data_IF_969302568924
#
_entry.id   IF_969302568924
#
_cell.length_a   1.000
_cell.length_b   1.000
_cell.length_c   1.000
_cell.angle_alpha   90.00
_cell.angle_beta   90.00
_cell.angle_gamma   90.00
#
_symmetry.space_group_name_H-M   'P 1'
#
loop_
_entity.id
_entity.type
_entity.pdbx_description
1 polymer ?
#
# COMPACT_ATOMS: atom_id res chain seq x y z
N UNK A 1 -16.57 -21.82 25.02
CA UNK A 1 -16.12 -21.08 23.69
C UNK A 1 -16.70 -22.00 22.69
N UNK A 2 -17.12 -21.00 21.51
CA UNK A 2 -17.12 -22.05 20.39
C UNK A 2 -16.20 -21.62 19.04
N UNK A 3 -15.67 -22.22 18.98
CA UNK A 3 -14.38 -22.33 18.27
C UNK A 3 -15.10 -22.16 16.53
N UNK A 4 -14.94 -20.88 15.82
CA UNK A 4 -15.00 -21.01 14.72
C UNK A 4 -14.53 -22.18 13.86
N UNK A 5 -14.63 -22.81 12.96
CA UNK A 5 -14.19 -23.75 12.38
C UNK A 5 -14.10 -23.40 10.57
N UNK A 6 -13.35 -24.13 9.64
CA UNK A 6 -13.57 -23.89 8.10
C UNK A 6 -13.32 -25.45 7.82
N UNK A 7 -14.43 -25.58 6.18
CA UNK A 7 -14.15 -26.68 6.02
C UNK A 7 -13.33 -26.88 4.59
N UNK A 8 -12.62 -27.78 4.49
CA UNK A 8 -11.15 -27.84 3.58
C UNK A 8 -11.55 -28.80 2.84
N UNK A 9 -11.33 -28.48 1.50
CA UNK A 9 -12.16 -29.68 -0.02
C UNK A 9 -10.91 -30.79 0.35
N UNK A 10 -10.95 -32.08 0.39
CA UNK A 10 -10.42 -33.15 0.70
C UNK A 10 -10.69 -34.49 -0.29
N UNK A 11 -9.61 -35.08 -1.06
CA UNK A 11 -10.46 -35.97 -1.95
C UNK A 11 -11.34 -36.98 -1.01
N UNK A 12 -12.58 -37.30 -1.83
CA UNK A 12 -13.41 -38.55 -1.29
C UNK A 12 -12.97 -39.58 -0.90
N UNK A 13 -12.36 -40.43 0.41
CA UNK A 13 -11.89 -41.60 1.04
C UNK A 13 -12.22 -42.50 1.88
N UNK A 14 -12.20 -44.06 1.75
CA UNK A 14 -13.14 -44.22 3.29
C UNK A 14 -12.64 -43.81 4.09
N UNK A 15 -12.02 -43.08 4.55
CA UNK A 15 -11.52 -42.06 5.91
C UNK A 15 -12.17 -40.89 5.81
N UNK A 16 -12.46 -40.33 4.53
CA UNK A 16 -13.39 -39.02 4.41
C UNK A 16 -14.43 -39.14 3.78
N UNK A 17 -15.54 -40.07 3.81
CA UNK A 17 -16.96 -39.75 2.55
C UNK A 17 -17.52 -38.39 2.21
N UNK A 18 -17.14 -37.56 3.33
CA UNK A 18 -17.48 -36.26 2.99
C UNK A 18 -17.09 -35.15 2.04
N UNK A 19 -15.95 -35.38 1.49
CA UNK A 19 -15.20 -34.55 0.22
C UNK A 19 -14.17 -33.58 1.24
N UNK A 20 -14.80 -33.01 2.52
CA UNK A 20 -13.78 -32.37 3.42
C UNK A 20 -12.96 -32.34 4.61
N UNK A 21 -12.38 -31.66 5.13
CA UNK A 21 -11.99 -31.95 6.64
C UNK A 21 -12.23 -30.49 7.36
N UNK A 22 -12.29 -30.21 8.43
CA UNK A 22 -12.64 -29.70 9.34
C UNK A 22 -11.59 -29.22 9.97
N UNK A 23 -11.16 -27.94 10.18
CA UNK A 23 -10.04 -27.46 10.72
C UNK A 23 -10.69 -25.84 11.65
N UNK A 24 -10.11 -26.14 12.40
CA UNK A 24 -10.33 -24.66 13.89
C UNK A 24 -9.41 -23.44 12.88
N UNK A 25 -10.19 -22.54 12.78
CA UNK A 25 -9.91 -21.10 11.92
C UNK A 25 -8.68 -20.42 12.86
N UNK A 26 -8.65 -20.80 14.63
CA UNK A 26 -7.36 -20.44 14.71
C UNK A 26 -5.91 -21.30 14.66
N UNK A 27 -6.26 -22.45 13.78
CA UNK A 27 -5.15 -23.15 13.42
C UNK A 27 -4.61 -22.82 11.95
N UNK A 28 -5.26 -21.16 11.34
CA UNK A 28 -4.84 -20.70 10.11
C UNK A 28 -4.16 -19.88 10.69
N UNK A 29 -3.65 -19.21 9.74
CA UNK A 29 -2.44 -17.95 10.23
C UNK A 29 -2.18 -17.32 8.84
N UNK A 30 -1.94 -15.79 9.00
CA UNK A 30 -2.39 -14.81 8.14
C UNK A 30 -1.33 -15.31 6.59
N UNK A 31 -0.25 -16.03 6.76
CA UNK A 31 0.22 -16.84 5.56
C UNK A 31 -0.63 -17.92 4.46
N UNK A 32 -1.81 -18.23 5.29
CA UNK A 32 -2.85 -19.20 5.11
C UNK A 32 -3.96 -17.91 4.02
N UNK A 33 -3.48 -18.48 2.62
CA UNK A 33 -4.90 -17.76 1.82
C UNK A 33 -5.96 -18.75 1.81
N UNK A 34 -7.11 -18.17 1.76
CA UNK A 34 -8.52 -18.99 1.64
C UNK A 34 -9.32 -18.75 0.76
N UNK A 35 -9.89 -20.09 -0.59
CA UNK A 35 -10.18 -19.61 -1.88
C UNK A 35 -11.59 -20.49 -1.37
N UNK A 36 -12.57 -19.97 -2.43
CA UNK A 36 -13.84 -20.29 -2.69
C UNK A 36 -13.91 -21.54 -3.22
N UNK A 37 -15.15 -22.46 -3.23
CA UNK A 37 -15.25 -23.95 -3.68
C UNK A 37 -14.75 -24.14 -5.14
N UNK A 38 -14.69 -22.93 -6.11
CA UNK A 38 -13.95 -22.68 -7.04
C UNK A 38 -12.71 -22.27 -7.24
N UNK A 39 -11.63 -22.65 -6.20
CA UNK A 39 -10.63 -22.13 -5.97
C UNK A 39 -10.37 -21.14 -6.40
N UNK A 40 -11.00 -19.45 -6.59
CA UNK A 40 -10.90 -18.07 -6.36
C UNK A 40 -10.99 -17.77 -5.20
N UNK A 41 -10.62 -16.80 -5.29
CA UNK A 41 -10.31 -15.53 -4.32
C UNK A 41 -11.54 -15.29 -4.26
N UNK A 42 -12.24 -15.12 -2.57
CA UNK A 42 -13.39 -14.84 -2.46
C UNK A 42 -13.43 -13.22 -3.03
N UNK A 43 -14.69 -13.31 -3.64
CA UNK A 43 -14.82 -11.47 -3.96
C UNK A 43 -14.64 -10.59 -3.07
N UNK A 44 -13.89 -9.89 -3.31
CA UNK A 44 -13.40 -8.57 -2.67
C UNK A 44 -14.74 -8.35 -2.07
N UNK A 45 -15.37 -7.67 -0.67
CA UNK A 45 -16.72 -6.91 -1.02
C UNK A 45 -16.56 -5.38 -0.35
N UNK A 46 -17.94 -4.76 -0.26
CA UNK A 46 -18.06 -3.15 -0.10
C UNK A 46 -16.93 -3.12 1.19
N UNK A 47 -17.43 -4.34 2.23
CA UNK A 47 -17.28 -4.06 3.56
C UNK A 47 -15.90 -4.39 3.72
N UNK A 48 -14.89 -5.05 2.79
CA UNK A 48 -13.90 -5.47 3.34
C UNK A 48 -13.01 -4.01 2.70
N UNK A 49 -13.64 -3.22 1.53
CA UNK A 49 -12.71 -2.17 1.17
C UNK A 49 -12.85 -0.85 2.33
N UNK A 50 -13.73 -1.15 2.68
CA UNK A 50 -14.64 0.20 4.04
C UNK A 50 -13.19 -0.12 4.91
N UNK A 51 -13.29 -1.62 5.24
CA UNK A 51 -12.50 -2.16 6.55
C UNK A 51 -11.06 -2.01 6.17
N UNK A 52 -10.26 -1.82 4.72
CA UNK A 52 -9.04 -1.81 4.71
C UNK A 52 -8.75 -0.46 4.61
N UNK A 53 -9.40 0.53 4.03
CA UNK A 53 -9.42 2.06 4.07
C UNK A 53 -9.55 2.50 5.68
N UNK A 54 -10.37 2.32 6.58
CA UNK A 54 -10.58 2.30 8.13
C UNK A 54 -9.12 1.85 8.47
N UNK A 55 -8.35 1.05 8.11
CA UNK A 55 -6.85 0.54 8.88
C UNK A 55 -5.46 1.23 8.33
N UNK A 56 -5.89 2.69 6.85
CA UNK A 56 -5.27 3.75 6.94
C UNK A 56 -5.25 4.52 8.13
N UNK A 57 -3.50 5.08 8.40
CA UNK A 57 -2.18 4.86 7.33
C UNK A 57 -1.38 3.37 7.98
N UNK A 58 -1.81 2.25 7.30
CA UNK A 58 -0.69 1.00 8.00
C UNK A 58 0.34 1.56 6.93
N UNK A 59 1.57 0.21 7.37
CA UNK A 59 2.47 0.23 6.69
C UNK A 59 3.24 0.32 5.05
N UNK A 60 2.74 1.41 4.58
CA UNK A 60 2.55 1.82 3.11
C UNK A 60 3.39 3.05 2.85
N UNK A 61 4.27 3.23 2.76
CA UNK A 61 4.72 5.27 2.72
C UNK A 61 4.85 5.35 1.76
N UNK A 62 3.80 5.36 0.61
CA UNK A 62 3.49 5.78 -0.27
C UNK A 62 1.77 5.80 -0.94
N UNK A 63 1.24 7.08 -1.11
CA UNK A 63 -0.13 7.10 -1.47
C UNK A 63 -0.43 6.53 -2.78
N UNK A 64 0.47 6.50 -3.37
CA UNK A 64 0.06 5.35 -5.02
C UNK A 64 0.43 4.17 -4.95
N UNK A 65 1.18 3.58 -4.54
CA UNK A 65 1.61 2.58 -3.82
C UNK A 65 0.22 1.86 -3.64
N UNK A 66 -0.26 2.62 -2.70
CA UNK A 66 -1.63 1.79 -2.15
C UNK A 66 -2.57 1.72 -2.92
N UNK A 67 -2.92 3.11 -3.55
CA UNK A 67 -3.91 3.17 -4.58
C UNK A 67 -3.93 1.70 -5.61
N UNK A 68 -2.59 1.96 -6.10
CA UNK A 68 -2.37 0.40 -7.27
C UNK A 68 -2.14 -0.80 -6.41
N UNK A 69 -2.21 -1.16 -5.29
CA UNK A 69 -2.76 -2.55 -4.70
C UNK A 69 -3.86 -2.65 -4.19
N UNK A 70 -5.02 -1.28 -3.74
CA UNK A 70 -6.35 -1.49 -3.56
C UNK A 70 -6.94 -1.74 -5.26
N UNK A 71 -6.34 -0.83 -5.93
CA UNK A 71 -6.82 -1.28 -7.47
C UNK A 71 -6.49 -2.47 -7.97
N UNK A 72 -5.44 -3.13 -7.89
CA UNK A 72 -5.34 -4.53 -8.37
C UNK A 72 -6.23 -5.32 -7.31
N UNK A 73 -6.68 -5.16 -5.99
CA UNK A 73 -7.33 -6.50 -5.28
C UNK A 73 -8.29 -5.97 -5.31
N UNK A 74 -8.98 -4.71 -4.82
CA UNK A 74 -10.53 -4.57 -5.47
C UNK A 74 -10.74 -4.64 -6.63
N UNK A 75 -10.39 -4.16 -7.60
CA UNK A 75 -10.88 -3.65 -9.10
C UNK A 75 -11.56 -2.86 -9.22
N UNK A 76 -13.33 -3.23 -9.45
CA UNK A 76 -13.61 -2.49 -10.25
C UNK A 76 -14.86 -1.40 -9.24
N UNK A 77 -14.62 -2.28 -7.65
CA UNK A 77 -14.70 -2.02 -6.16
C UNK A 77 -14.48 -0.39 -5.67
N UNK A 78 -13.09 -0.62 -6.46
CA UNK A 78 -12.46 0.65 -5.99
C UNK A 78 -12.41 1.97 -7.06
N UNK A 79 -13.35 2.96 -6.65
CA UNK A 79 -13.73 4.03 -7.11
C UNK A 79 -12.84 5.33 -6.87
N UNK A 80 -13.03 6.34 -7.85
CA UNK A 80 -12.28 7.28 -8.12
C UNK A 80 -12.41 8.06 -6.54
N UNK A 81 -13.17 8.18 -5.98
CA UNK A 81 -13.25 8.48 -5.02
C UNK A 81 -12.84 8.17 -3.59
N UNK A 82 -12.99 6.49 -3.60
CA UNK A 82 -12.06 5.89 -2.59
C UNK A 82 -10.17 6.11 -3.45
N UNK A 83 -10.13 6.27 -4.41
CA UNK A 83 -8.60 6.46 -4.72
C UNK A 83 -8.31 7.77 -4.00
N UNK A 84 -9.35 9.06 -4.34
CA UNK A 84 -8.87 10.34 -3.43
C UNK A 84 -9.22 10.16 -1.87
N UNK A 85 -10.10 9.55 -1.37
CA UNK A 85 -9.83 9.04 -0.23
C UNK A 85 -8.50 8.53 0.75
N UNK A 86 -7.86 7.40 -0.24
CA UNK A 86 -6.34 6.69 0.56
C UNK A 86 -5.55 8.09 0.04
N UNK A 87 -5.56 9.10 -0.67
CA UNK A 87 -4.37 10.12 -0.94
C UNK A 87 -4.75 10.84 0.43
N UNK A 88 -6.15 11.24 0.83
CA UNK A 88 -5.89 11.97 1.75
C UNK A 88 -5.24 11.61 3.35
N UNK A 89 -5.95 9.91 3.35
CA UNK A 89 -5.26 9.89 4.71
C UNK A 89 -4.16 9.24 4.53
N UNK A 90 -3.40 8.48 3.38
CA UNK A 90 -2.15 8.08 3.41
C UNK A 90 -1.51 8.98 3.07
N UNK A 91 -0.46 9.84 3.73
CA UNK A 91 0.53 11.00 3.26
C UNK A 91 1.54 10.21 3.22
N UNK A 92 2.28 10.16 2.35
CA UNK A 92 3.78 9.79 2.11
C UNK A 92 4.47 10.29 3.25
N UNK A 93 5.22 9.30 4.74
CA UNK A 93 6.23 10.04 5.16
C UNK A 93 7.07 10.65 4.53
N UNK A 94 7.72 11.72 4.42
CA UNK A 94 8.04 12.75 3.54
C UNK A 94 8.98 11.66 2.07
N UNK A 95 8.73 11.56 0.81
CA UNK A 95 9.65 11.58 0.20
C UNK A 95 11.14 12.49 0.47
N UNK A 96 11.69 11.77 1.23
CA UNK A 96 13.52 11.92 1.05
C UNK A 96 13.63 11.76 -0.30
N UNK A 97 13.53 12.80 -1.46
CA UNK A 97 14.26 13.14 -2.35
C UNK A 97 15.58 12.17 -2.62
N UNK A 98 15.42 11.28 -2.82
CA UNK A 98 16.17 10.16 -3.37
C UNK A 98 16.20 9.82 -4.78
N UNK A 99 15.60 10.49 -5.41
CA UNK A 99 15.66 10.99 -6.98
C UNK A 99 17.07 12.12 -6.76
N UNK A 100 17.40 12.28 -7.13
CA UNK A 100 18.32 13.53 -7.29
C UNK A 100 17.80 14.35 -8.00
N UNK A 101 17.55 15.49 -7.28
CA UNK A 101 16.82 17.05 -7.39
C UNK A 101 17.15 17.43 -9.38
N UNK A 102 16.41 17.65 -10.05
CA UNK A 102 17.06 18.41 -11.44
C UNK A 102 17.03 19.47 -10.79
N UNK A 103 17.32 20.22 -12.08
CA UNK A 103 18.08 21.80 -11.54
C UNK A 103 17.21 22.81 -11.19
N UNK A 104 16.11 22.51 -12.32
CA UNK A 104 14.93 22.94 -11.71
C UNK A 104 14.24 23.03 -10.49
N UNK A 105 14.02 21.86 -9.63
CA UNK A 105 13.86 21.45 -8.48
C UNK A 105 14.81 22.36 -7.87
N UNK A 106 16.00 22.58 -7.78
CA UNK A 106 16.77 22.79 -6.92
C UNK A 106 16.81 24.17 -6.78
N UNK A 107 16.58 24.78 -8.16
CA UNK A 107 16.35 26.18 -8.42
C UNK A 107 15.15 26.21 -7.35
N UNK A 108 14.43 25.97 -7.78
CA UNK A 108 12.85 26.25 -6.80
C UNK A 108 13.04 25.91 -5.55
N UNK A 109 13.94 25.03 -4.88
CA UNK A 109 14.16 24.74 -3.25
C UNK A 109 15.23 26.04 -2.53
N UNK A 110 16.22 26.44 -3.53
CA UNK A 110 16.90 28.01 -3.34
C UNK A 110 16.15 28.99 -3.40
N UNK A 111 14.89 28.69 -4.22
CA UNK A 111 14.35 30.35 -4.31
C UNK A 111 13.43 30.13 -2.86
N UNK A 112 12.68 29.17 -2.72
CA UNK A 112 11.96 28.69 -1.76
C UNK A 112 12.69 29.39 -0.07
N UNK A 113 13.46 29.24 0.44
CA UNK A 113 14.67 29.23 1.38
C UNK A 113 15.70 30.60 1.00
N UNK A 114 15.13 31.31 0.16
CA UNK A 114 15.37 32.92 -0.52
C UNK A 114 17.16 33.03 -0.43
N UNK A 115 17.69 31.84 -1.20
CA UNK A 115 18.98 31.47 -1.48
C UNK A 115 19.39 31.95 -3.05
N UNK A 116 19.99 33.03 -3.08
CA UNK A 116 20.29 33.63 -4.50
C UNK A 116 21.18 32.58 -5.14
N UNK A 117 20.27 32.36 -6.31
CA UNK A 117 21.26 31.30 -7.21
C UNK A 117 22.25 32.05 -8.24
N UNK A 118 23.78 31.57 -8.18
CA UNK A 118 24.59 31.96 -9.24
C UNK A 118 24.16 32.06 -10.73
N UNK A 119 23.86 33.12 -11.38
CA UNK A 119 24.07 33.07 -12.90
C UNK A 119 24.68 32.14 -13.48
N UNK A 120 24.41 31.10 -14.36
CA UNK A 120 25.10 29.89 -15.24
C UNK A 120 25.47 28.54 -13.42
N UNK A 121 24.95 28.60 -12.40
CA UNK A 121 25.73 27.47 -11.38
C UNK A 121 24.88 26.25 -11.73
N UNK A 122 25.54 24.68 -11.77
CA UNK A 122 25.51 23.50 -12.19
C UNK A 122 24.73 23.04 -11.27
N UNK A 123 24.07 22.05 -11.57
CA UNK A 123 23.65 21.26 -10.92
C UNK A 123 24.27 20.74 -9.47
N UNK A 124 25.38 20.57 -9.39
CA UNK A 124 26.26 20.38 -8.55
C UNK A 124 26.52 21.47 -7.59
N UNK A 125 26.77 22.43 -8.16
CA UNK A 125 26.56 23.94 -7.25
C UNK A 125 25.05 24.12 -6.59
N UNK A 126 24.06 24.31 -7.29
CA UNK A 126 22.80 23.94 -6.71
C UNK A 126 22.24 23.23 -5.87
N UNK A 127 23.06 21.78 -5.69
CA UNK A 127 22.73 21.13 -4.88
C UNK A 127 23.53 21.14 -3.32
N UNK A 128 24.92 21.65 -3.32
CA UNK A 128 25.72 22.04 -2.61
C UNK A 128 25.16 22.92 -1.92
N UNK A 129 24.52 24.24 -2.46
CA UNK A 129 23.90 25.11 -1.79
C UNK A 129 22.87 24.71 -0.94
N UNK A 130 21.77 23.84 -1.43
CA UNK A 130 20.59 23.38 -0.92
C UNK A 130 21.13 22.05 0.22
N UNK A 131 22.06 21.77 0.27
CA UNK A 131 22.24 21.39 1.49
C UNK A 131 22.87 21.20 2.90
N UNK A 132 24.18 22.52 2.14
CA UNK A 132 24.71 23.63 2.90
C UNK A 132 23.63 24.19 3.59
N UNK A 133 22.68 24.77 3.30
CA UNK A 133 21.02 25.43 3.88
C UNK A 133 20.48 24.55 5.05
N UNK A 134 20.38 23.33 4.43
CA UNK A 134 20.16 22.31 5.64
C UNK A 134 20.60 21.46 6.48
N UNK A 135 21.26 22.11 7.02
CA UNK A 135 22.61 21.50 8.05
C UNK A 135 22.67 22.52 8.56
N UNK A 136 22.14 23.54 9.09
CA UNK A 136 21.82 24.59 10.19
C UNK A 136 20.69 24.64 10.84
#
# INVERSE_FOLDING_TARGET
MQCETVKVVSPVSEGNPLGFIVINKSDLTDEHELFDEDGRRPVATRADLDAALASLPGEYTDAEYVVTQMRAYFGGLFTADDESHVRSLVKSKDKSQSGALNVEQLKAALTEKAIEIPDGAKKADLQALLDASNQG
#
